data_IF_028408886778
#
_entry.id   IF_028408886778
#
_cell.length_a   1.000
_cell.length_b   1.000
_cell.length_c   1.000
_cell.angle_alpha   90.00
_cell.angle_beta   90.00
_cell.angle_gamma   90.00
#
_symmetry.space_group_name_H-M   'P 1'
#
loop_
_entity.id
_entity.type
_entity.pdbx_description
1 polymer ?
#
# COMPACT_ATOMS: atom_id res chain seq x y z
N UNK A 1 13.16 -9.55 -3.89
CA UNK A 1 13.51 -10.39 -2.08
C UNK A 1 12.27 -11.45 -1.91
N UNK A 2 12.87 -12.50 -1.93
CA UNK A 2 11.78 -13.32 -1.59
C UNK A 2 11.27 -13.08 -0.09
N UNK A 3 10.25 -13.77 0.12
CA UNK A 3 8.31 -13.34 0.75
C UNK A 3 7.84 -14.44 0.44
N UNK A 4 7.03 -14.77 2.13
CA UNK A 4 5.89 -15.68 1.71
C UNK A 4 4.78 -15.98 0.92
N UNK A 5 3.81 -16.06 0.70
CA UNK A 5 2.67 -15.86 -0.43
C UNK A 5 1.54 -14.73 0.75
N UNK A 6 1.53 -15.07 1.86
CA UNK A 6 0.90 -13.93 2.36
C UNK A 6 1.55 -12.45 2.38
N UNK A 7 3.10 -12.39 2.64
CA UNK A 7 3.64 -10.79 1.99
C UNK A 7 3.35 -10.56 1.31
N UNK A 8 3.40 -11.44 -0.09
CA UNK A 8 3.55 -10.94 -1.53
C UNK A 8 1.99 -10.37 -1.87
N UNK A 9 0.99 -11.44 -1.38
CA UNK A 9 -0.11 -10.74 -1.26
C UNK A 9 -0.43 -9.11 -0.70
N UNK A 10 0.09 -9.19 0.38
CA UNK A 10 -0.32 -8.54 1.51
C UNK A 10 0.49 -7.24 0.85
N UNK A 11 1.43 -6.99 0.83
CA UNK A 11 2.34 -5.74 0.30
C UNK A 11 1.51 -5.05 -1.37
N UNK A 12 1.08 -5.66 -1.66
CA UNK A 12 0.62 -5.25 -3.00
C UNK A 12 -0.21 -4.40 -2.47
N UNK A 13 -2.05 -4.85 -1.83
CA UNK A 13 -2.92 -4.09 -1.36
C UNK A 13 -2.01 -3.12 -0.39
N UNK A 14 -1.14 -3.32 0.34
CA UNK A 14 -0.59 -2.36 1.29
C UNK A 14 -0.18 -0.80 0.84
N UNK A 15 0.99 -1.34 -0.61
CA UNK A 15 1.04 -0.03 -1.43
C UNK A 15 0.17 0.31 -2.36
N UNK A 16 -0.82 0.13 -3.13
CA UNK A 16 -2.25 0.42 -3.22
C UNK A 16 -2.71 1.06 -2.21
N UNK A 17 -3.57 1.62 -1.02
CA UNK A 17 -3.97 1.88 0.36
C UNK A 17 -2.74 2.66 0.11
N UNK A 18 -1.83 2.94 0.39
CA UNK A 18 -0.98 4.38 0.27
C UNK A 18 -0.75 4.98 -0.90
N UNK A 19 -0.69 4.36 -1.99
CA UNK A 19 -1.12 5.31 -3.15
C UNK A 19 -1.91 6.38 -3.33
N UNK A 20 -3.05 5.60 -3.25
CA UNK A 20 -4.59 6.08 -2.59
C UNK A 20 -4.93 7.54 -1.78
N UNK A 21 -3.70 7.31 -0.77
CA UNK A 21 -3.80 8.44 -0.02
C UNK A 21 -2.43 9.68 -0.09
N UNK A 22 -1.89 9.46 -1.14
CA UNK A 22 -0.61 10.34 -1.62
C UNK A 22 -0.71 11.47 -2.21
N UNK A 23 -1.89 11.46 -3.48
CA UNK A 23 -2.26 12.96 -4.31
C UNK A 23 -3.45 12.92 -3.67
N UNK A 24 -3.99 14.65 -4.03
CA UNK A 24 -5.21 14.80 -4.09
C UNK A 24 -5.63 14.76 -5.57
N UNK A 25 -6.84 15.53 -5.97
CA UNK A 25 -7.54 15.40 -7.27
C UNK A 25 -6.38 16.13 -8.22
N UNK A 26 -6.10 17.34 -7.58
CA UNK A 26 -4.91 18.51 -7.87
C UNK A 26 -3.80 18.62 -7.59
N UNK A 27 -3.47 17.12 -7.59
CA UNK A 27 -1.48 16.52 -7.83
C UNK A 27 -0.85 16.76 -6.74
N UNK A 28 -1.40 17.60 -5.67
CA UNK A 28 -0.89 17.58 -4.08
C UNK A 28 -0.35 16.44 -3.09
N UNK A 29 0.55 16.28 -2.78
CA UNK A 29 0.81 15.43 -1.61
C UNK A 29 0.00 15.73 -0.37
N UNK A 30 -0.90 15.22 -0.31
CA UNK A 30 -1.76 14.70 1.15
C UNK A 30 -2.14 13.92 1.80
N UNK A 31 -0.66 12.95 1.37
CA UNK A 31 -0.53 12.03 2.75
C UNK A 31 -0.56 12.39 3.78
N UNK A 32 0.24 12.79 4.48
CA UNK A 32 0.22 13.19 5.98
C UNK A 32 -0.69 13.91 6.69
N UNK A 33 -1.94 14.31 5.94
CA UNK A 33 -2.98 15.21 6.12
C UNK A 33 -3.77 13.64 6.60
N UNK A 34 -3.91 12.94 5.45
CA UNK A 34 -5.26 11.86 5.43
C UNK A 34 -4.69 11.24 6.48
N UNK A 35 -3.56 10.69 6.27
CA UNK A 35 -2.83 9.59 7.70
C UNK A 35 -3.13 9.71 9.12
N UNK A 36 -3.08 11.16 9.14
CA UNK A 36 -3.62 11.74 10.33
C UNK A 36 -4.87 12.06 10.87
N UNK A 37 -5.94 12.14 9.55
CA UNK A 37 -7.27 12.39 10.08
C UNK A 37 -7.69 10.36 10.49
N UNK A 38 -7.17 9.46 9.58
CA UNK A 38 -7.48 8.08 9.89
C UNK A 38 -6.74 7.72 10.93
N UNK A 39 -6.07 8.26 11.93
CA UNK A 39 -5.06 7.90 13.24
C UNK A 39 -6.47 8.22 14.34
N UNK A 40 -6.78 9.42 13.86
CA UNK A 40 -7.58 9.80 14.70
C UNK A 40 -8.86 9.08 15.11
N UNK A 41 -8.95 8.05 14.24
CA UNK A 41 -10.48 7.36 13.92
C UNK A 41 -9.74 5.72 14.16
N UNK A 42 -8.73 5.96 15.13
CA UNK A 42 -7.97 4.21 15.10
C UNK A 42 -8.92 3.44 15.72
N UNK A 43 -9.52 3.73 16.61
CA UNK A 43 -10.73 3.05 17.78
C UNK A 43 -11.57 2.52 16.78
N UNK A 44 -12.00 3.07 15.54
CA UNK A 44 -13.23 3.01 15.14
C UNK A 44 -12.82 2.00 13.61
N UNK A 45 -11.53 2.45 13.49
CA UNK A 45 -10.94 1.26 12.32
C UNK A 45 -9.97 -0.30 12.75
N UNK A 46 -9.89 -0.20 13.72
CA UNK A 46 -9.38 -1.12 14.22
C UNK A 46 -9.72 -2.70 14.03
N UNK A 47 -11.09 -2.85 14.34
CA UNK A 47 -11.79 -4.49 14.20
C UNK A 47 -11.87 -4.58 12.43
N UNK A 48 -11.35 -3.67 11.58
CA UNK A 48 -11.25 -3.96 10.03
C UNK A 48 -9.78 -4.93 10.04
N UNK A 49 -9.01 -5.06 11.01
CA UNK A 49 -7.59 -5.45 10.87
C UNK A 49 -8.18 -7.26 10.54
N UNK A 50 -9.27 -7.46 10.93
CA UNK A 50 -9.53 -9.17 10.27
C UNK A 50 -9.99 -9.38 8.83
N UNK A 51 -10.31 -8.18 8.44
CA UNK A 51 -10.84 -8.40 6.88
C UNK A 51 -9.73 -7.54 6.16
N UNK A 52 -8.98 -6.28 6.10
CA UNK A 52 -8.57 -5.61 5.32
C UNK A 52 -7.59 -4.62 6.10
N UNK A 53 -6.36 -5.57 6.94
CA UNK A 53 -5.33 -5.21 7.63
C UNK A 53 -4.52 -4.47 7.05
N UNK A 54 -4.59 -3.83 6.24
CA UNK A 54 -3.41 -3.42 4.80
C UNK A 54 -4.17 -2.11 4.89
N UNK A 55 -5.46 -2.05 5.19
CA UNK A 55 -6.05 -0.17 5.14
C UNK A 55 -5.73 0.16 6.40
N UNK A 56 -5.61 -0.65 7.52
CA UNK A 56 -5.33 -0.23 9.00
C UNK A 56 -3.99 0.08 8.93
N UNK A 57 -2.97 -0.98 8.56
CA UNK A 57 -1.60 -1.11 8.41
C UNK A 57 -0.89 0.72 8.10
N UNK A 58 -1.70 1.18 6.96
CA UNK A 58 -1.28 2.57 6.30
C UNK A 58 -1.51 3.64 7.83
N UNK A 59 -1.59 3.71 8.93
CA UNK A 59 -1.56 4.56 9.69
C UNK A 59 -0.33 4.22 10.50
N UNK A 60 0.34 3.18 10.62
CA UNK A 60 1.32 3.36 10.60
C UNK A 60 2.68 3.66 9.50
N UNK A 61 2.31 4.28 8.73
CA UNK A 61 3.40 4.64 7.62
C UNK A 61 4.52 5.09 8.20
N UNK A 62 5.83 5.19 8.04
CA UNK A 62 7.17 5.68 8.84
C UNK A 62 7.18 5.58 10.38
N UNK A 63 5.90 4.87 10.59
CA UNK A 63 6.34 4.89 12.39
C UNK A 63 7.73 3.79 13.00
N UNK A 64 8.07 3.01 12.25
CA UNK A 64 9.24 1.93 12.12
C UNK A 64 10.77 2.41 11.85
N UNK A 65 11.62 2.43 12.48
CA UNK A 65 13.31 2.06 11.83
C UNK A 65 13.28 0.73 12.58
N UNK A 66 14.37 -0.04 11.43
CA UNK A 66 14.61 -1.51 11.57
C UNK A 66 16.28 -1.12 11.96
N UNK A 67 16.26 -2.12 13.26
CA UNK A 67 17.63 -2.63 13.89
C UNK A 67 18.27 -3.73 13.26
N UNK A 68 17.55 -4.70 13.35
CA UNK A 68 17.69 -5.94 12.61
C UNK A 68 16.85 -6.68 11.55
N UNK A 69 18.06 -6.61 10.22
CA UNK A 69 17.59 -7.03 8.70
C UNK A 69 17.42 -8.18 8.80
N UNK A 70 17.56 -8.96 9.98
CA UNK A 70 17.24 -10.47 9.32
C UNK A 70 16.27 -11.08 10.27
N UNK A 71 15.65 -10.43 11.00
CA UNK A 71 14.49 -10.51 11.87
C UNK A 71 13.63 -10.31 10.78
N UNK A 72 13.52 -9.40 10.44
CA UNK A 72 12.76 -8.64 9.30
C UNK A 72 12.35 -9.62 7.80
N UNK A 73 13.70 -10.43 7.73
CA UNK A 73 13.88 -11.23 6.62
C UNK A 73 13.10 -12.92 7.11
N UNK A 74 13.25 -13.01 8.27
CA UNK A 74 12.24 -14.16 8.70
C UNK A 74 11.02 -13.94 9.04
N UNK A 75 10.46 -13.25 9.66
CA UNK A 75 9.34 -12.55 9.40
C UNK A 75 8.47 -12.81 8.13
N UNK A 76 9.34 -12.15 7.11
CA UNK A 76 8.59 -11.70 5.93
C UNK A 76 8.45 -13.32 4.76
N UNK A 77 9.53 -14.00 5.76
CA UNK A 77 9.31 -15.50 4.74
C UNK A 77 8.31 -16.58 5.63
N UNK A 78 7.79 -16.11 6.58
CA UNK A 78 6.26 -16.65 7.18
C UNK A 78 5.20 -16.39 7.04
N UNK A 79 4.05 -16.20 8.22
CA UNK A 79 2.84 -16.54 8.06
C UNK A 79 2.35 -16.91 9.27
N UNK A 80 1.29 -15.47 9.59
CA UNK A 80 0.60 -15.63 11.07
C UNK A 80 -0.31 -16.53 11.54
N UNK A 81 -0.07 -17.54 10.69
CA UNK A 81 -0.74 -19.14 10.89
C UNK A 81 0.00 -20.19 11.28
N UNK A 82 1.39 -19.16 11.07
CA UNK A 82 2.37 -20.74 11.20
C UNK A 82 3.30 -20.52 12.92
N UNK A 83 3.09 -21.69 13.57
CA UNK A 83 3.52 -21.59 15.26
C UNK A 83 4.86 -20.77 15.53
N UNK A 84 6.04 -20.15 14.43
CA UNK A 84 6.67 -19.92 14.60
C UNK A 84 6.83 -18.59 14.16
N UNK A 85 5.50 -17.63 13.80
CA UNK A 85 5.36 -16.24 13.64
C UNK A 85 5.88 -15.76 14.81
N UNK A 86 6.65 -14.13 15.14
CA UNK A 86 6.78 -13.61 16.18
C UNK A 86 6.11 -12.99 16.88
N UNK A 87 6.18 -12.85 18.53
CA UNK A 87 4.70 -11.64 18.75
C UNK A 87 5.62 -10.30 18.55
N UNK A 88 4.80 -9.55 18.88
CA UNK A 88 4.94 -8.01 18.68
C UNK A 88 6.03 -7.92 19.87
N UNK A 89 5.59 -8.42 21.10
CA UNK A 89 6.65 -8.14 22.35
C UNK A 89 7.83 -8.21 21.53
N UNK A 90 8.41 -9.71 21.55
CA UNK A 90 9.65 -10.15 20.72
C UNK A 90 10.21 -8.89 19.89
N UNK A 91 9.56 -8.96 18.68
CA UNK A 91 9.93 -7.68 17.42
C UNK A 91 10.13 -6.20 18.35
N UNK A 92 9.46 -5.72 18.86
CA UNK A 92 9.42 -4.37 19.11
C UNK A 92 11.11 -4.29 19.48
N UNK A 93 11.47 -5.09 20.44
CA UNK A 93 12.90 -4.83 20.79
C UNK A 93 13.99 -4.33 19.99
N UNK A 94 14.04 -4.66 18.98
CA UNK A 94 14.36 -4.93 17.46
C UNK A 94 14.00 -3.85 16.82
N UNK A 95 13.30 -2.70 16.75
CA UNK A 95 12.61 -1.71 16.02
C UNK A 95 12.67 -0.66 17.37
N UNK A 96 13.23 0.38 16.12
CA UNK A 96 12.58 2.09 16.76
C UNK A 96 11.24 2.34 16.33
N UNK A 97 10.84 2.72 17.62
CA UNK A 97 9.09 2.94 17.02
C UNK A 97 8.90 4.46 17.60
N UNK A 98 8.44 5.04 16.63
CA UNK A 98 7.91 6.31 16.73
C UNK A 98 7.33 7.07 18.11
N UNK A 99 7.57 7.97 18.69
CA UNK A 99 6.67 8.38 20.20
C UNK A 99 5.30 8.61 19.56
N UNK A 100 4.73 9.05 18.71
CA UNK A 100 3.45 9.01 18.04
C UNK A 100 2.87 8.02 17.81
N UNK A 101 3.24 6.90 17.47
CA UNK A 101 3.09 5.35 17.02
C UNK A 101 2.72 4.39 17.99
N UNK A 102 3.26 5.05 19.51
CA UNK A 102 3.07 4.26 20.96
C UNK A 102 1.39 4.11 21.30
N UNK A 103 0.55 4.93 21.12
CA UNK A 103 -0.79 5.39 21.62
C UNK A 103 -1.23 3.70 20.74
N UNK A 104 -1.42 3.93 19.01
CA UNK A 104 -1.54 3.41 18.16
C UNK A 104 -1.44 1.83 18.36
N UNK A 105 -0.08 1.65 19.00
CA UNK A 105 0.14 0.15 19.06
C UNK A 105 -0.45 -0.06 20.31
N UNK A 106 -0.26 0.61 21.17
CA UNK A 106 -1.37 0.11 22.86
C UNK A 106 -3.04 0.10 22.51
N UNK A 107 -3.55 0.52 21.38
CA UNK A 107 -4.84 0.17 20.58
C UNK A 107 -4.68 -0.88 20.06
N UNK A 108 -4.16 -1.18 19.28
CA UNK A 108 -4.13 -2.32 18.45
C UNK A 108 -4.07 -3.38 18.98
N UNK A 109 -2.86 -3.47 20.26
CA UNK A 109 -2.50 -5.27 21.03
C UNK A 109 -4.14 -5.22 22.04
N UNK A 110 -5.20 -4.02 22.54
CA UNK A 110 -6.13 -4.54 22.73
C UNK A 110 -7.50 -5.73 22.06
N UNK A 111 -6.90 -5.58 20.77
CA UNK A 111 -7.97 -6.38 19.81
C UNK A 111 -7.93 -7.52 19.51
N UNK A 112 -8.12 -8.83 19.39
CA UNK A 112 -7.92 -9.56 18.11
C UNK A 112 -7.12 -9.49 17.29
N UNK A 113 -6.12 -10.45 16.99
CA UNK A 113 -5.37 -10.30 15.82
C UNK A 113 -4.00 -9.28 15.98
N UNK A 114 -4.04 -8.25 17.38
CA UNK A 114 -3.68 -7.10 17.02
C UNK A 114 -2.08 -7.44 17.10
N UNK A 115 -1.99 -8.47 17.49
CA UNK A 115 -0.38 -8.57 17.93
C UNK A 115 0.60 -9.34 16.46
N UNK A 116 -0.20 -10.14 15.89
CA UNK A 116 0.13 -10.74 14.28
C UNK A 116 -0.30 -9.45 13.45
N UNK A 117 -1.18 -8.37 13.49
CA UNK A 117 -1.30 -7.30 13.21
C UNK A 117 -0.05 -6.21 12.79
N UNK A 118 0.18 -6.26 14.04
CA UNK A 118 1.61 -5.04 14.48
C UNK A 118 2.95 -5.57 13.56
N UNK A 119 3.06 -7.11 13.48
CA UNK A 119 4.11 -7.76 13.57
C UNK A 119 4.13 -7.50 12.12
N UNK A 120 2.50 -8.28 11.03
CA UNK A 120 2.84 -7.69 9.69
C UNK A 120 2.67 -6.35 9.05
N UNK A 121 2.65 -5.53 10.00
CA UNK A 121 2.41 -4.28 9.77
C UNK A 121 4.02 -3.76 9.55
N UNK A 122 4.89 -4.08 10.45
CA UNK A 122 6.00 -3.92 10.33
C UNK A 122 7.09 -4.61 9.64
N UNK A 123 6.40 -5.96 8.56
CA UNK A 123 6.94 -6.72 7.79
C UNK A 123 6.56 -5.77 6.29
N UNK A 124 5.33 -5.12 6.36
CA UNK A 124 5.38 -4.07 5.33
C UNK A 124 5.52 -2.49 5.70
N UNK A 125 5.85 -2.43 6.33
CA UNK A 125 7.19 -1.05 6.37
C UNK A 125 8.54 -1.49 5.63
N UNK A 126 8.93 -2.68 6.21
CA UNK A 126 10.37 -2.93 6.01
C UNK A 126 10.58 -3.17 4.81
N UNK A 127 9.03 -3.79 3.91
CA UNK A 127 9.12 -4.50 2.37
C UNK A 127 9.31 -3.28 1.51
N UNK A 128 7.98 -1.93 1.82
CA UNK A 128 8.01 -0.83 1.45
C UNK A 128 9.35 -0.20 1.25
N UNK A 129 10.09 -0.30 2.27
CA UNK A 129 11.40 0.67 2.78
C UNK A 129 12.58 -0.10 1.55
N UNK A 130 12.22 -1.36 1.30
CA UNK A 130 13.75 -1.95 0.81
C UNK A 130 13.01 -1.90 -0.93
N UNK A 131 12.21 -1.91 -1.46
CA UNK A 131 11.72 -1.86 -2.67
C UNK A 131 11.68 -0.07 -2.97
N UNK A 132 11.66 1.11 -1.89
CA UNK A 132 12.04 2.15 -2.52
C UNK A 132 13.08 2.43 -2.48
N UNK A 133 14.11 2.17 -1.64
CA UNK A 133 15.64 1.89 -2.12
C UNK A 133 16.41 1.07 -3.25
N UNK A 134 15.44 0.01 -4.02
CA UNK A 134 15.43 -0.69 -5.05
C UNK A 134 14.87 -0.10 -6.38
N UNK A 135 13.79 1.06 -6.43
CA UNK A 135 14.03 1.75 -7.15
C UNK A 135 15.22 1.81 -8.10
N UNK A 136 15.36 2.26 -9.59
CA UNK A 136 16.12 3.28 -9.92
C UNK A 136 15.40 4.97 -9.53
N UNK A 137 16.68 5.24 -9.74
CA UNK A 137 16.39 7.01 -9.06
C UNK A 137 15.53 7.69 -10.23
N UNK A 138 14.24 8.21 -10.44
CA UNK A 138 13.81 8.55 -11.64
C UNK A 138 15.03 9.34 -12.45
N UNK A 139 15.16 9.12 -13.47
CA UNK A 139 16.17 9.80 -14.53
C UNK A 139 15.85 11.49 -14.38
N UNK A 140 16.17 12.22 -14.23
CA UNK A 140 16.56 13.68 -14.45
C UNK A 140 15.80 13.98 -15.69
N UNK A 141 14.66 14.53 -16.02
CA UNK A 141 13.97 15.22 -16.74
C UNK A 141 15.14 15.96 -17.31
N UNK A 142 16.16 15.42 -18.83
CA UNK A 142 16.90 15.91 -19.59
C UNK A 142 15.84 17.62 -20.44
N UNK A 143 15.41 18.78 -19.91
CA UNK A 143 15.29 19.54 -20.69
C UNK A 143 16.19 19.72 -22.36
N UNK A 144 15.91 18.93 -23.17
CA UNK A 144 16.08 19.32 -24.51
C UNK A 144 15.22 19.61 -25.23
N UNK A 145 15.13 20.99 -25.41
CA UNK A 145 14.78 21.83 -26.62
C UNK A 145 15.10 20.76 -27.97
N UNK A 146 14.46 20.57 -28.73
CA UNK A 146 14.28 20.03 -29.77
C UNK A 146 13.29 20.60 -30.91
N UNK A 147 13.62 21.66 -31.78
CA UNK A 147 12.46 22.20 -32.76
C UNK A 147 12.78 21.04 -34.00
N UNK A 148 11.70 20.05 -34.19
CA UNK A 148 11.87 19.85 -35.36
C UNK A 148 10.21 19.29 -35.96
N UNK A 149 9.73 20.24 -36.84
CA UNK A 149 8.07 20.07 -37.10
C UNK A 149 8.25 18.49 -38.13
N UNK A 150 7.20 17.92 -37.69
CA UNK A 150 6.77 16.84 -38.55
C UNK A 150 5.20 16.62 -38.38
N UNK A 151 4.14 17.03 -39.33
CA UNK A 151 2.91 16.59 -40.12
C UNK A 151 2.92 15.34 -40.24
N UNK A 152 2.29 14.65 -39.00
CA UNK A 152 1.42 13.36 -39.81
C UNK A 152 0.44 12.52 -39.17
N UNK A 153 -0.56 13.01 -39.80
CA UNK A 153 -2.31 12.52 -39.53
C UNK A 153 -2.06 11.00 -38.77
N UNK A 154 -2.82 10.82 -37.70
CA UNK A 154 -3.05 9.78 -36.95
C UNK A 154 -4.52 9.87 -36.31
N UNK A 155 -5.49 10.93 -36.22
CA UNK A 155 -6.76 10.73 -35.57
C UNK A 155 -7.44 9.25 -36.34
N UNK A 156 -7.62 8.33 -35.56
CA UNK A 156 -8.13 7.27 -35.91
C UNK A 156 -8.31 6.11 -34.82
N UNK A 157 -7.82 6.08 -33.41
CA UNK A 157 -8.27 5.40 -32.61
C UNK A 157 -8.75 5.22 -31.27
N UNK A 158 -9.98 6.57 -31.52
CA UNK A 158 -11.15 6.41 -30.46
C UNK A 158 -12.23 5.57 -30.60
N UNK A 159 -12.67 4.87 -31.44
CA UNK A 159 -14.05 4.45 -32.33
C UNK A 159 -14.26 2.56 -31.51
N UNK A 160 -12.78 2.22 -31.27
CA UNK A 160 -12.79 1.09 -30.68
C UNK A 160 -13.29 0.28 -29.61
N UNK A 161 -13.27 1.40 -28.62
CA UNK A 161 -13.43 1.26 -26.94
C UNK A 161 -15.22 0.90 -27.00
N UNK A 162 -15.91 2.23 -27.70
CA UNK A 162 -17.30 2.23 -27.69
C UNK A 162 -17.86 0.70 -28.09
N UNK A 163 -17.63 0.06 -28.63
CA UNK A 163 -18.11 -0.79 -29.25
C UNK A 163 -18.12 -2.07 -28.65
N UNK A 164 -16.90 -2.32 -28.02
CA UNK A 164 -16.62 -3.41 -26.68
C UNK A 164 -17.10 -3.08 -25.31
N UNK A 165 -17.45 -1.87 -25.24
CA UNK A 165 -18.21 -1.67 -24.06
C UNK A 165 -19.78 -2.22 -24.37
N UNK A 166 -20.02 -1.93 -25.29
CA UNK A 166 -21.43 -2.29 -25.55
C UNK A 166 -21.91 -3.83 -25.72
N UNK A 167 -21.41 -4.55 -26.36
CA UNK A 167 -21.08 -6.22 -25.89
C UNK A 167 -21.31 -6.57 -24.58
N UNK A 168 -20.48 -5.76 -23.59
CA UNK A 168 -20.55 -6.66 -22.79
C UNK A 168 -21.84 -5.63 -21.42
N UNK A 169 -22.10 -4.76 -22.45
CA UNK A 169 -23.59 -4.23 -21.30
C UNK A 169 -24.73 -5.13 -22.01
N UNK A 170 -24.58 -5.75 -23.22
CA UNK A 170 -26.20 -6.62 -23.99
C UNK A 170 -25.43 -7.76 -22.98
N UNK A 171 -24.50 -8.55 -22.50
CA UNK A 171 -24.29 -9.53 -21.67
C UNK A 171 -25.17 -9.45 -20.86
N UNK A 172 -24.97 -7.87 -20.13
CA UNK A 172 -25.71 -8.09 -18.61
C UNK A 172 -26.93 -7.68 -18.47
N UNK A 173 -27.56 -7.86 -19.90
CA UNK A 173 -28.95 -7.42 -20.33
C UNK A 173 -29.71 -5.94 -20.41
N UNK A 174 -28.52 -5.05 -20.01
CA UNK A 174 -28.92 -3.79 -21.05
C UNK A 174 -29.40 -3.61 -22.17
N UNK A 175 -30.21 -2.74 -22.71
CA UNK A 175 -30.65 -2.60 -24.22
C UNK A 175 -29.49 -1.78 -24.73
N UNK A 176 -29.64 -1.94 -26.05
CA UNK A 176 -28.13 -0.92 -26.85
C UNK A 176 -28.88 0.38 -27.29
N UNK A 177 -28.04 1.53 -26.61
CA UNK A 177 -28.65 2.81 -27.16
C UNK A 177 -28.90 2.67 -28.80
N UNK A 178 -30.27 2.64 -29.27
CA UNK A 178 -30.69 2.89 -30.42
C UNK A 178 -30.12 4.16 -30.91
N UNK A 179 -29.06 4.42 -32.01
CA UNK A 179 -28.54 4.56 -33.23
C UNK A 179 -29.13 5.81 -33.42
#
# INVERSE_FOLDING_TARGET
>A
MKKSRYFSELIKSYLAEVDDLVTDSEGKSVLQKRLNEKRREIDAILPMIELSPEMVAVMFYGAFGFRSPEIMQRIVLSDPEQPDFLSWADLESELTVSDWAKPLISSSLKVQGGDAFLVSTAALEFLRNKDTFSAPPPEPESDEENDDENESDDDDEMDDLNEAGADWLTEQGFDPLDR
#
